data_IF_103372454985
#
_entry.id   IF_103372454985
#
_cell.length_a   1.000
_cell.length_b   1.000
_cell.length_c   1.000
_cell.angle_alpha   90.00
_cell.angle_beta   90.00
_cell.angle_gamma   90.00
#
_symmetry.space_group_name_H-M   'P 1'
#
loop_
_entity.id
_entity.type
_entity.pdbx_description
1 polymer ?
#
# COMPACT_ATOMS: atom_id res chain seq x y z
N UNK A 1 5.64 35.36 10.75
CA UNK A 1 6.28 34.11 11.06
C UNK A 1 5.62 33.57 11.42
N UNK A 2 4.84 32.25 11.22
CA UNK A 2 3.66 31.14 11.38
C UNK A 2 5.12 30.58 12.50
N UNK A 3 4.71 30.04 14.01
CA UNK A 3 5.03 29.48 14.91
C UNK A 3 5.38 28.30 14.55
N UNK A 4 6.87 27.23 13.97
CA UNK A 4 7.36 26.51 13.68
C UNK A 4 6.65 24.95 14.79
N UNK A 5 5.17 24.84 15.66
CA UNK A 5 5.32 24.35 16.65
C UNK A 5 3.72 23.55 16.28
N UNK A 6 3.61 24.47 15.76
CA UNK A 6 2.16 23.47 14.55
C UNK A 6 2.13 23.13 12.96
N UNK A 7 2.41 22.15 13.30
CA UNK A 7 1.99 21.26 11.49
C UNK A 7 0.71 22.22 10.95
N UNK A 8 0.75 23.48 10.22
CA UNK A 8 -0.19 23.69 9.32
C UNK A 8 -0.61 22.37 8.37
N UNK A 9 -1.90 21.67 8.46
CA UNK A 9 -2.26 20.68 8.30
C UNK A 9 -3.55 20.90 6.74
N UNK A 10 -2.72 20.96 5.60
CA UNK A 10 -3.34 21.42 4.41
C UNK A 10 -4.13 20.22 3.84
N UNK A 11 -5.90 19.85 3.77
CA UNK A 11 -5.85 19.58 3.02
C UNK A 11 -5.87 19.23 1.46
N UNK A 12 -5.37 18.05 1.09
CA UNK A 12 -5.31 18.13 -0.70
C UNK A 12 -6.09 17.24 -1.14
N UNK A 13 -6.39 17.42 -2.23
CA UNK A 13 -7.50 16.50 -3.17
C UNK A 13 -6.89 15.20 -3.63
N UNK A 14 -7.44 14.60 -3.26
CA UNK A 14 -6.68 12.76 -2.99
C UNK A 14 -6.36 12.32 -5.02
N UNK A 15 -7.32 13.16 -6.14
CA UNK A 15 -6.65 12.93 -7.71
C UNK A 15 -5.47 14.38 -7.82
N UNK A 16 -5.07 14.66 -6.62
CA UNK A 16 -3.65 15.46 -6.67
C UNK A 16 -2.50 14.52 -6.53
N UNK A 17 -2.74 13.43 -5.53
CA UNK A 17 -1.79 12.95 -4.54
C UNK A 17 -1.19 11.58 -6.39
N UNK A 18 0.62 11.74 -6.05
CA UNK A 18 1.23 11.25 -7.10
C UNK A 18 1.27 9.73 -6.39
N UNK A 19 1.01 8.34 -7.15
CA UNK A 19 0.78 7.08 -6.06
C UNK A 19 2.77 6.53 -6.51
N UNK A 20 3.05 5.83 -5.19
CA UNK A 20 4.51 5.67 -5.43
C UNK A 20 4.41 4.24 -5.46
N UNK A 21 3.36 3.52 -5.94
CA UNK A 21 3.29 2.00 -6.25
C UNK A 21 2.02 2.13 -7.61
N UNK A 22 2.39 0.92 -7.85
CA UNK A 22 1.39 0.73 -9.37
C UNK A 22 0.07 -0.06 -8.84
N UNK A 23 0.40 -0.55 -8.02
CA UNK A 23 -1.23 -1.49 -7.64
C UNK A 23 -1.29 -1.73 -6.16
N UNK A 24 -2.72 -1.91 -5.52
CA UNK A 24 -2.81 -2.58 -4.59
C UNK A 24 -3.94 -3.71 -4.13
N UNK A 25 -4.17 -4.34 -3.38
CA UNK A 25 -5.28 -5.14 -3.44
C UNK A 25 -6.52 -4.81 -3.26
N UNK A 26 -7.46 -5.05 -3.79
CA UNK A 26 -8.47 -4.09 -3.75
C UNK A 26 -9.81 -4.83 -2.90
N UNK A 27 -9.59 -5.91 -2.76
CA UNK A 27 -10.24 -6.24 -1.29
C UNK A 27 -9.80 -5.93 -0.25
N UNK A 28 -8.57 -5.88 0.07
CA UNK A 28 -8.22 -4.62 1.39
C UNK A 28 -8.74 -3.31 1.06
N UNK A 29 -9.09 -2.69 -0.25
CA UNK A 29 -9.61 -1.32 0.03
C UNK A 29 -10.98 -1.16 -0.20
N UNK A 30 -11.53 -2.34 -0.35
CA UNK A 30 -13.41 -2.79 -0.06
C UNK A 30 -13.27 -2.97 1.46
N UNK A 31 -12.40 -3.72 1.77
CA UNK A 31 -12.39 -4.00 3.58
C UNK A 31 -12.57 -2.30 4.25
N UNK A 32 -11.89 -1.41 3.59
CA UNK A 32 -11.75 -0.11 4.48
C UNK A 32 -12.63 0.91 4.05
N UNK A 33 -13.91 0.35 3.00
CA UNK A 33 -14.35 1.27 2.33
C UNK A 33 -15.35 0.60 3.15
N UNK A 34 -15.85 -0.49 3.56
CA UNK A 34 -16.97 -0.78 4.82
C UNK A 34 -17.01 -0.37 5.93
N UNK A 35 -15.29 -0.43 6.65
CA UNK A 35 -14.96 -0.09 7.88
C UNK A 35 -15.77 1.86 7.79
N UNK A 36 -15.10 2.30 6.78
CA UNK A 36 -15.13 4.13 6.40
C UNK A 36 -16.97 3.84 6.66
N UNK A 37 -17.86 3.41 6.08
CA UNK A 37 -19.59 3.12 5.78
C UNK A 37 -20.04 2.79 7.09
N UNK A 38 -19.07 2.33 7.99
CA UNK A 38 -19.88 1.64 9.36
C UNK A 38 -19.16 2.78 10.63
N UNK A 39 -18.73 4.21 10.14
CA UNK A 39 -18.67 5.01 10.88
C UNK A 39 -20.00 5.80 10.52
N UNK A 40 -21.45 5.57 11.70
CA UNK A 40 -22.20 6.06 10.92
C UNK A 40 -22.86 7.77 10.82
N UNK A 41 -21.99 8.18 12.03
CA UNK A 41 -21.91 10.01 11.97
C UNK A 41 -20.76 10.17 11.08
N UNK A 42 -21.33 11.69 10.65
CA UNK A 42 -20.59 12.73 9.59
C UNK A 42 -19.25 12.78 10.97
N UNK A 43 -19.61 13.21 12.27
CA UNK A 43 -18.48 13.86 13.20
C UNK A 43 -17.22 12.48 12.94
N UNK A 44 -17.77 11.15 13.49
CA UNK A 44 -16.90 9.88 13.60
C UNK A 44 -16.12 9.77 11.91
N UNK A 45 -16.35 10.05 10.94
CA UNK A 45 -15.83 10.15 9.59
C UNK A 45 -14.67 11.55 9.83
N UNK A 46 -15.13 12.83 10.06
CA UNK A 46 -14.48 13.72 10.32
C UNK A 46 -13.03 13.23 11.40
N UNK A 47 -13.36 12.98 12.08
CA UNK A 47 -12.20 12.43 13.38
C UNK A 47 -11.27 11.71 12.61
N UNK A 48 -11.77 10.48 11.90
CA UNK A 48 -10.96 9.46 11.24
C UNK A 48 -10.27 10.39 10.09
N UNK A 49 -11.05 11.00 9.24
CA UNK A 49 -10.01 12.29 8.20
C UNK A 49 -9.23 12.66 8.93
N UNK A 50 -8.85 13.29 10.41
CA UNK A 50 -8.14 14.01 10.73
C UNK A 50 -6.94 13.20 11.78
N UNK A 51 -7.30 11.95 11.72
CA UNK A 51 -6.51 10.85 12.54
C UNK A 51 -5.43 9.86 11.65
N UNK A 52 -5.74 10.23 10.28
CA UNK A 52 -5.51 9.45 9.09
C UNK A 52 -4.91 10.30 7.79
N UNK A 53 -3.37 10.90 8.51
CA UNK A 53 -2.90 11.67 7.40
C UNK A 53 -2.01 10.44 6.31
N UNK A 54 -2.14 11.06 5.31
CA UNK A 54 -1.31 10.22 4.18
C UNK A 54 0.00 10.69 4.28
N UNK A 55 1.24 9.56 4.42
CA UNK A 55 2.62 9.79 4.65
C UNK A 55 2.93 10.22 3.14
N UNK A 56 3.39 11.56 2.48
CA UNK A 56 3.79 11.84 1.25
C UNK A 56 5.37 12.22 1.49
N UNK A 57 6.01 12.48 0.49
CA UNK A 57 7.42 13.28 0.08
C UNK A 57 6.50 14.27 -0.81
N UNK A 58 6.90 15.85 -0.80
CA UNK A 58 7.38 17.04 -1.39
C UNK A 58 7.90 16.44 -2.36
N UNK A 59 7.63 16.51 -3.53
CA UNK A 59 8.48 16.49 -4.74
C UNK A 59 8.51 17.94 -5.67
N UNK A 60 8.91 17.74 -6.83
CA UNK A 60 8.82 18.98 -7.90
C UNK A 60 8.10 19.55 -8.10
N UNK A 61 7.48 20.72 -8.69
CA UNK A 61 6.11 21.46 -9.09
C UNK A 61 5.11 21.19 -7.94
N UNK A 62 5.67 21.25 -6.60
CA UNK A 62 4.90 21.23 -5.28
C UNK A 62 4.18 20.01 -5.52
N UNK A 63 3.89 18.55 -5.93
CA UNK A 63 3.65 17.61 -5.97
C UNK A 63 3.54 16.64 -4.68
N UNK A 64 2.55 16.22 -4.31
CA UNK A 64 2.83 15.21 -3.04
C UNK A 64 2.88 13.83 -3.68
N UNK A 65 3.65 12.97 -3.15
CA UNK A 65 4.17 11.71 -3.30
C UNK A 65 3.76 10.72 -2.14
N UNK A 66 2.81 10.19 -2.82
CA UNK A 66 1.94 8.85 -1.60
C UNK A 66 2.97 7.67 -1.45
N UNK A 67 3.62 7.59 -0.09
CA UNK A 67 4.22 6.78 -0.07
C UNK A 67 4.06 5.47 0.78
N UNK A 68 3.13 5.30 1.65
CA UNK A 68 2.32 4.46 2.37
C UNK A 68 0.34 5.11 2.42
N UNK A 69 0.12 3.90 2.81
CA UNK A 69 -1.51 4.25 2.81
C UNK A 69 -2.46 4.68 1.56
N UNK A 70 -2.08 3.57 0.57
CA UNK A 70 -2.79 3.71 -1.20
C UNK A 70 -3.86 3.24 -0.65
N UNK A 71 -3.89 2.36 -0.29
CA UNK A 71 -5.06 1.55 0.14
C UNK A 71 -6.06 2.43 0.68
N UNK A 72 -5.88 3.11 1.63
CA UNK A 72 -7.01 4.13 2.28
C UNK A 72 -7.22 5.24 1.68
N UNK A 73 -6.03 5.73 0.88
CA UNK A 73 -6.67 7.16 -0.31
C UNK A 73 -7.35 6.49 -1.57
N UNK A 74 -6.84 5.38 -1.71
CA UNK A 74 -8.25 4.37 -2.70
C UNK A 74 -9.47 4.37 -2.48
N UNK A 75 -9.20 3.92 -1.33
CA UNK A 75 -11.17 3.76 -0.09
C UNK A 75 -11.71 4.85 0.27
N UNK A 76 -10.99 6.03 0.35
CA UNK A 76 -11.53 7.07 0.87
C UNK A 76 -11.84 7.72 -0.99
N UNK A 77 -11.25 7.73 -1.58
CA UNK A 77 -11.33 8.01 -3.00
C UNK A 77 -13.31 7.35 -3.88
N UNK A 78 -12.60 6.11 -3.43
CA UNK A 78 -13.77 5.28 -4.10
C UNK A 78 -15.41 5.95 -3.32
N UNK A 79 -15.60 5.94 -2.58
CA UNK A 79 -16.11 6.60 -1.40
C UNK A 79 -16.79 8.12 -1.18
N UNK A 80 -16.10 8.88 -2.69
CA UNK A 80 -16.21 9.98 -2.89
C UNK A 80 -16.08 11.37 -1.78
N UNK A 81 -14.87 11.07 -0.80
CA UNK A 81 -13.93 11.90 -0.03
C UNK A 81 -12.99 12.75 -1.69
N UNK A 82 -13.11 13.85 -1.31
CA UNK A 82 -12.44 14.94 -2.42
C UNK A 82 -10.80 15.14 -1.53
N UNK A 83 -10.92 15.62 0.02
CA UNK A 83 -9.95 16.10 0.30
C UNK A 83 -9.58 15.30 1.37
N UNK A 84 -8.25 14.86 1.54
CA UNK A 84 -7.78 14.33 2.70
C UNK A 84 -6.12 14.97 3.58
N UNK A 85 -5.87 14.66 4.33
CA UNK A 85 -4.78 15.28 5.20
C UNK A 85 -3.51 14.54 4.70
N UNK A 86 -2.21 14.95 4.64
CA UNK A 86 -0.91 14.58 4.34
C UNK A 86 -0.02 15.05 5.12
N UNK A 87 1.00 14.01 5.58
CA UNK A 87 2.19 14.56 6.41
C UNK A 87 3.10 14.91 5.52
N UNK A 88 4.13 15.66 5.50
CA UNK A 88 5.48 15.25 4.49
C UNK A 88 6.46 14.60 5.43
N UNK A 89 6.70 13.81 4.98
CA UNK A 89 8.07 12.98 5.55
C UNK A 89 9.12 13.64 4.82
N UNK A 90 9.22 14.08 3.94
CA UNK A 90 10.69 14.72 3.18
C UNK A 90 9.98 15.90 2.20
N UNK A 91 11.32 17.12 2.25
CA UNK A 91 10.99 17.80 1.29
C UNK A 91 12.40 17.14 0.23
N UNK A 92 11.82 17.71 -0.99
CA UNK A 92 12.38 16.78 -2.41
C UNK A 92 12.25 17.91 -3.15
N UNK A 93 11.38 18.83 -3.14
CA UNK A 93 10.74 19.96 -3.68
C UNK A 93 12.06 20.56 -4.87
N UNK A 94 13.30 20.39 -4.70
CA UNK A 94 14.26 21.16 -4.97
C UNK A 94 15.00 20.18 -6.31
N UNK A 95 14.88 19.16 -5.99
CA UNK A 95 15.36 17.70 -6.40
C UNK A 95 15.04 18.34 -8.54
N UNK A 96 15.97 17.40 -9.18
CA UNK A 96 15.54 17.66 -10.45
C UNK A 96 14.27 16.30 -10.75
N UNK A 97 14.01 16.45 -11.83
CA UNK A 97 12.61 15.92 -11.99
C UNK A 97 13.16 14.24 -12.19
N UNK A 98 14.17 13.93 -13.09
CA UNK A 98 14.91 13.05 -13.55
C UNK A 98 15.61 11.97 -12.10
N UNK A 99 16.04 12.91 -11.17
CA UNK A 99 16.83 12.45 -9.79
C UNK A 99 15.61 11.89 -9.13
N UNK A 100 14.27 12.48 -8.94
CA UNK A 100 12.96 12.25 -7.78
C UNK A 100 13.03 10.92 -7.70
N UNK A 101 12.43 10.08 -8.92
CA UNK A 101 12.51 8.61 -9.06
C UNK A 101 13.76 7.53 -8.53
N UNK A 102 14.91 8.05 -8.69
CA UNK A 102 16.12 7.41 -8.27
C UNK A 102 15.84 7.69 -6.49
N UNK A 103 15.91 8.88 -6.17
CA UNK A 103 16.26 9.02 -4.67
C UNK A 103 14.80 8.20 -3.92
N UNK A 104 13.57 8.22 -4.31
CA UNK A 104 12.36 7.21 -4.14
C UNK A 104 12.95 5.76 -4.12
N UNK A 105 13.41 5.36 -5.25
CA UNK A 105 14.04 3.65 -5.26
C UNK A 105 14.69 3.40 -3.82
N UNK A 106 15.62 4.46 -4.24
CA UNK A 106 16.85 3.87 -3.49
C UNK A 106 16.44 4.05 -1.75
N UNK A 107 15.36 4.82 -1.37
CA UNK A 107 14.81 5.19 0.44
C UNK A 107 13.95 4.03 0.09
N UNK A 108 13.64 3.23 -0.44
CA UNK A 108 12.26 2.05 -0.46
C UNK A 108 10.78 2.58 0.09
N UNK A 109 10.85 3.95 -0.80
CA UNK A 109 9.90 4.70 -1.11
C UNK A 109 8.75 4.17 -2.62
N UNK A 110 9.55 3.67 -3.30
CA UNK A 110 9.00 3.28 -4.37
C UNK A 110 8.52 2.04 -4.95
N UNK A 111 7.49 1.21 -5.00
CA UNK A 111 7.00 0.10 -5.83
C UNK A 111 7.00 -0.05 -7.11
N UNK A 112 7.88 -0.16 -7.81
CA UNK A 112 7.46 -0.09 -9.45
C UNK A 112 6.80 -1.53 -10.06
N UNK A 113 6.48 -2.21 -9.53
CA UNK A 113 5.83 -3.15 -9.93
C UNK A 113 4.31 -3.57 -10.59
N UNK A 114 3.52 -3.83 -11.66
CA UNK A 114 2.72 -3.92 -11.77
C UNK A 114 1.88 -5.23 -11.25
N UNK A 115 0.50 -5.51 -11.88
CA UNK A 115 -0.31 -6.47 -11.35
C UNK A 115 -0.01 -7.84 -11.79
N UNK A 116 1.02 -8.09 -12.47
CA UNK A 116 1.89 -9.79 -12.86
C UNK A 116 3.28 -9.63 -12.35
N UNK A 117 3.40 -8.53 -11.30
CA UNK A 117 4.79 -8.10 -10.33
C UNK A 117 6.00 -8.29 -11.07
N UNK A 118 5.56 -7.82 -12.39
CA UNK A 118 7.00 -7.29 -13.03
C UNK A 118 7.20 -5.74 -12.97
N UNK A 119 9.27 -5.85 -13.07
CA UNK A 119 9.46 -4.26 -12.39
C UNK A 119 9.08 -3.43 -13.57
N UNK A 120 8.48 -2.31 -13.69
CA UNK A 120 7.90 -1.27 -14.89
C UNK A 120 9.02 0.06 -14.80
N UNK A 121 9.49 0.75 -16.01
CA UNK A 121 9.99 1.72 -15.95
C UNK A 121 8.74 3.16 -14.82
N UNK A 122 9.48 3.96 -14.22
CA UNK A 122 9.14 4.95 -13.61
C UNK A 122 7.84 5.53 -14.53
N UNK A 123 8.45 6.08 -15.70
CA UNK A 123 6.98 6.18 -16.87
C UNK A 123 6.16 6.34 -16.37
N UNK A 124 5.89 4.50 -16.71
CA UNK A 124 4.75 3.78 -16.12
C UNK A 124 3.84 3.99 -14.69
N UNK A 125 4.26 4.99 -13.64
CA UNK A 125 3.39 4.89 -12.97
C UNK A 125 2.51 5.66 -13.11
N UNK A 126 1.76 4.94 -12.44
CA UNK A 126 0.24 6.03 -12.12
C UNK A 126 0.00 7.64 -11.41
N UNK A 127 -0.76 8.09 -12.61
CA UNK A 127 -0.90 9.51 -12.01
C UNK A 127 -1.46 10.15 -11.05
N UNK A 128 -2.76 8.95 -10.63
CA UNK A 128 -3.62 9.30 -9.76
C UNK A 128 -4.04 8.06 -8.70
N UNK A 129 -4.19 8.65 -7.92
CA UNK A 129 -4.55 7.25 -7.30
C UNK A 129 -5.82 6.14 -7.38
N UNK A 130 -6.71 6.94 -8.14
CA UNK A 130 -7.85 6.38 -9.37
C UNK A 130 -7.45 5.10 -10.36
N UNK A 131 -5.99 5.58 -10.58
CA UNK A 131 -5.75 4.27 -11.33
C UNK A 131 -4.65 3.28 -11.12
N UNK A 132 -4.27 2.86 -9.47
CA UNK A 132 -3.92 1.93 -9.24
C UNK A 132 -4.83 0.48 -9.33
N UNK A 133 -3.99 -0.26 -10.08
CA UNK A 133 -4.36 -1.82 -9.97
C UNK A 133 -4.68 -2.52 -9.22
N UNK A 134 -5.49 -3.30 -9.40
CA UNK A 134 -5.84 -4.42 -8.56
C UNK A 134 -4.38 -5.80 -8.99
N UNK A 135 -4.01 -5.87 -7.96
CA UNK A 135 -3.24 -7.02 -7.84
C UNK A 135 -3.48 -8.12 -6.63
N UNK A 136 -4.23 -9.23 -7.28
CA UNK A 136 -5.17 -10.52 -6.04
C UNK A 136 -3.98 -10.71 -5.01
N UNK A 137 -3.08 -10.98 -5.38
CA UNK A 137 -1.91 -11.46 -4.73
C UNK A 137 -1.52 -10.73 -3.39
N UNK A 138 -1.57 -9.36 -3.66
CA UNK A 138 -1.34 -8.13 -2.73
C UNK A 138 -2.76 -8.30 -1.55
N UNK A 139 -3.60 -8.47 -1.95
CA UNK A 139 -4.85 -9.03 -0.88
C UNK A 139 -4.72 -9.91 -0.26
N UNK A 140 -4.02 -11.69 -1.60
CA UNK A 140 -4.07 -12.61 -0.88
C UNK A 140 -2.95 -12.55 0.39
N UNK A 141 -1.73 -11.78 0.65
CA UNK A 141 -0.64 -11.89 1.70
C UNK A 141 -1.02 -11.11 2.49
N UNK A 142 -2.19 -9.83 2.44
CA UNK A 142 -2.52 -9.23 3.01
C UNK A 142 -3.71 -9.98 4.49
N UNK A 143 -4.33 -10.87 3.67
CA UNK A 143 -5.32 -11.67 4.48
C UNK A 143 -5.03 -13.16 4.63
N UNK A 144 -3.52 -13.39 4.31
CA UNK A 144 -2.64 -14.79 4.63
C UNK A 144 -2.11 -14.10 6.53
N UNK A 145 -1.66 -12.83 6.04
CA UNK A 145 -0.96 -12.04 7.33
C UNK A 145 -2.09 -12.20 8.47
N UNK A 146 -2.88 -11.50 8.34
CA UNK A 146 -4.35 -11.55 8.96
C UNK A 146 -4.72 -12.50 9.92
N UNK A 147 -4.76 -13.89 9.01
CA UNK A 147 -5.06 -15.47 9.76
C UNK A 147 -3.60 -16.17 10.14
N UNK A 148 -2.90 -15.23 10.37
CA UNK A 148 -1.40 -15.56 11.29
C UNK A 148 -0.26 -16.27 10.94
N UNK A 149 -0.54 -16.40 9.23
CA UNK A 149 0.58 -16.79 8.24
C UNK A 149 1.89 -16.47 8.46
N UNK A 150 1.95 -15.12 8.60
CA UNK A 150 3.27 -14.27 9.12
C UNK A 150 3.09 -13.44 9.67
N UNK A 151 4.12 -12.73 10.50
CA UNK A 151 3.95 -11.72 11.39
C UNK A 151 4.03 -10.42 10.75
N UNK A 152 3.66 -9.52 10.90
CA UNK A 152 3.83 -7.94 10.58
C UNK A 152 5.96 -7.42 10.99
N UNK A 153 6.19 -7.21 10.18
CA UNK A 153 7.53 -6.65 9.94
C UNK A 153 8.11 -5.32 9.33
N UNK A 154 8.79 -4.60 9.87
CA UNK A 154 9.36 -3.21 9.43
C UNK A 154 9.75 -3.54 7.95
N UNK A 155 10.00 -4.44 7.50
CA UNK A 155 10.89 -4.56 5.94
C UNK A 155 9.74 -3.40 4.71
N UNK A 156 10.09 -2.46 4.29
CA UNK A 156 9.29 -1.95 3.69
C UNK A 156 8.82 -3.19 2.47
N UNK A 157 7.22 -3.03 1.83
CA UNK A 157 6.62 -3.55 1.20
C UNK A 157 6.84 -5.13 1.15
N UNK A 158 6.68 -5.48 2.66
CA UNK A 158 6.76 -6.92 3.41
C UNK A 158 5.18 -7.45 2.28
N UNK A 159 4.52 -7.06 2.37
CA UNK A 159 2.96 -7.95 1.91
C UNK A 159 3.60 -8.34 0.48
N UNK A 160 4.08 -7.54 -0.26
CA UNK A 160 4.29 -7.36 -1.75
C UNK A 160 5.46 -8.76 -2.23
N UNK A 161 6.20 -8.99 -1.24
CA UNK A 161 7.47 -10.03 -0.90
C UNK A 161 6.49 -11.30 -1.11
N UNK A 162 5.85 -11.52 -0.05
CA UNK A 162 4.66 -12.56 0.02
C UNK A 162 3.82 -12.93 -0.92
N UNK A 163 3.51 -11.55 -1.77
CA UNK A 163 2.56 -11.68 -2.65
C UNK A 163 3.12 -12.07 -4.23
N UNK A 164 4.80 -11.65 -4.19
CA UNK A 164 5.64 -12.66 -4.97
C UNK A 164 5.46 -14.12 -5.15
N UNK A 165 6.24 -14.62 -4.16
CA UNK A 165 6.04 -16.10 -3.87
C UNK A 165 4.99 -16.66 -3.94
N UNK A 166 3.46 -16.23 -3.23
CA UNK A 166 2.35 -16.74 -4.14
C UNK A 166 1.92 -16.67 -5.29
N UNK A 167 2.33 -15.64 -6.02
CA UNK A 167 1.82 -15.64 -7.71
C UNK A 167 3.00 -16.70 -8.33
N UNK A 168 3.84 -17.12 -8.08
CA UNK A 168 4.44 -18.38 -8.29
C UNK A 168 4.20 -19.66 -7.85
N UNK A 169 3.22 -19.43 -6.92
CA UNK A 169 2.76 -21.11 -7.08
C UNK A 169 1.76 -21.14 -6.49
N UNK A 170 0.82 -20.21 -6.83
CA UNK A 170 -0.90 -20.36 -6.94
C UNK A 170 -1.66 -19.36 -8.72
N UNK A 171 -2.29 -20.25 -8.85
CA UNK A 171 -2.81 -19.82 -10.31
C UNK A 171 -4.02 -18.36 -9.97
N UNK A 172 -3.31 -17.24 -10.36
CA UNK A 172 -4.43 -16.27 -10.53
C UNK A 172 -6.02 -16.18 -10.98
N UNK A 173 -6.52 -17.85 -11.37
CA UNK A 173 -7.73 -17.97 -11.42
C UNK A 173 -8.16 -18.27 -10.76
N UNK A 174 -7.15 -19.43 -9.52
CA UNK A 174 -7.93 -20.07 -8.13
C UNK A 174 -8.26 -19.24 -7.65
N UNK A 175 -7.39 -17.98 -7.06
CA UNK A 175 -7.38 -16.57 -6.11
C UNK A 175 -8.66 -15.87 -6.81
N UNK A 176 -9.11 -15.83 -7.90
CA UNK A 176 -10.27 -15.75 -8.07
C UNK A 176 -11.75 -16.14 -8.03
N UNK A 177 -11.65 -17.08 -8.48
CA UNK A 177 -12.61 -18.22 -8.11
C UNK A 177 -12.79 -18.42 -6.87
N UNK A 178 -11.95 -18.92 -5.98
CA UNK A 178 -12.01 -19.42 -4.72
C UNK A 178 -11.55 -19.04 -3.79
N UNK A 179 -11.20 -17.56 -3.11
CA UNK A 179 -10.34 -16.59 -2.37
C UNK A 179 -9.88 -17.69 -1.02
N UNK A 180 -11.19 -18.14 -0.36
CA UNK A 180 -10.68 -18.91 0.95
C UNK A 180 -9.79 -19.99 0.77
N UNK A 181 -10.02 -20.73 -0.06
CA UNK A 181 -9.13 -21.77 -0.45
C UNK A 181 -7.32 -21.62 -1.08
N UNK A 182 -7.67 -20.22 -1.90
CA UNK A 182 -6.35 -19.99 -1.70
C UNK A 182 -5.80 -19.42 -0.67
N UNK A 183 -6.20 -18.90 0.38
CA UNK A 183 -5.67 -18.35 1.28
C UNK A 183 -5.12 -19.55 2.42
N UNK A 184 -6.01 -20.99 2.59
CA UNK A 184 -5.80 -21.79 3.28
C UNK A 184 -4.61 -22.34 2.70
N UNK A 185 -4.36 -22.43 1.29
CA UNK A 185 -3.31 -23.13 0.31
C UNK A 185 -2.01 -22.36 0.51
N UNK A 186 -2.21 -21.08 0.20
CA UNK A 186 -1.30 -19.66 0.95
C UNK A 186 -0.72 -20.00 2.05
N UNK A 187 -1.98 -20.15 3.23
CA UNK A 187 -1.33 -20.15 4.73
C UNK A 187 -0.30 -21.66 5.15
N UNK A 188 -0.36 -22.66 4.42
CA UNK A 188 0.22 -23.73 4.20
C UNK A 188 1.37 -24.03 3.59
N UNK A 189 1.76 -23.27 2.95
CA UNK A 189 3.07 -22.73 2.05
C UNK A 189 3.70 -21.40 2.71
N UNK A 190 3.17 -20.67 3.83
CA UNK A 190 3.64 -19.77 4.18
C UNK A 190 4.53 -20.09 5.79
N UNK A 191 4.06 -21.33 5.96
CA UNK A 191 4.65 -22.38 7.12
C UNK A 191 5.69 -23.07 6.60
N UNK A 192 5.84 -22.90 5.50
CA UNK A 192 7.04 -24.22 4.75
C UNK A 192 8.38 -23.47 4.86
N UNK A 193 9.20 -24.13 4.74
CA UNK A 193 11.13 -23.83 4.53
C UNK A 193 11.12 -23.05 3.34
N UNK A 194 10.31 -23.45 2.37
CA UNK A 194 10.34 -22.55 1.04
C UNK A 194 9.90 -21.06 1.10
N UNK A 195 9.03 -20.58 2.45
CA UNK A 195 9.04 -19.18 2.73
C UNK A 195 10.53 -18.38 4.22
N UNK A 196 11.04 -19.52 4.26
CA UNK A 196 11.83 -19.33 5.59
C UNK A 196 12.49 -17.49 5.50
N UNK A 197 13.37 -17.57 4.08
CA UNK A 197 13.71 -16.15 3.59
C UNK A 197 12.73 -14.80 3.35
N UNK A 198 11.65 -14.88 3.94
CA UNK A 198 10.43 -14.08 4.10
C UNK A 198 10.44 -13.15 5.33
N UNK A 199 10.73 -11.83 5.32
CA UNK A 199 10.19 -10.86 6.11
C UNK A 199 8.50 -11.61 7.12
N UNK A 200 8.85 -12.16 8.73
CA UNK A 200 8.33 -12.16 9.52
C UNK A 200 7.62 -13.59 9.15
N UNK A 201 8.30 -14.42 8.64
CA UNK A 201 8.29 -15.75 8.49
C UNK A 201 7.63 -16.69 10.27
N UNK A 202 6.91 -17.11 10.09
CA UNK A 202 6.69 -18.34 11.55
C UNK A 202 6.88 -19.63 11.44
N UNK A 203 6.93 -20.30 10.49
CA UNK A 203 6.80 -21.86 10.87
C UNK A 203 7.42 -22.37 11.31
N UNK A 204 7.73 -23.98 11.91
CA UNK A 204 8.12 -24.22 12.62
C UNK A 204 9.81 -24.59 11.90
N UNK A 205 10.73 -25.02 12.58
CA UNK A 205 11.72 -25.14 12.99
C UNK A 205 11.76 -26.61 12.72
N UNK A 206 12.14 -27.76 12.29
CA UNK A 206 12.64 -29.20 12.65
C UNK A 206 14.02 -28.75 13.82
N UNK A 207 13.72 -30.01 14.68
CA UNK A 207 14.74 -29.67 15.74
C UNK A 207 15.92 -30.74 14.79
N UNK A 208 16.53 -30.57 13.75
CA UNK A 208 17.82 -31.05 13.15
C UNK A 208 18.89 -31.18 14.27
#
# INVERSE_FOLDING_TARGET
MADFREPLLHPVPILSLRPTQMTVGMREVKEKRRRWRAHASKHKQAELLGTHMIPVVLGPDGKYYVVDHHHLARALHDEGVKDILVTVIADLSVVDKGALWSVLDHRRWAYPYDAKGERRPFKNMPTSIADLKDDPYRSLAGEVRRAGGYAKDTTPFSEFLWADLFRRRLRRRDIKEDFARAVETALALAKSRDASYLPGWCGPLSDD
#
